data_IF_949602743322
#
_entry.id   IF_949602743322
#
_cell.length_a   1.000
_cell.length_b   1.000
_cell.length_c   1.000
_cell.angle_alpha   90.00
_cell.angle_beta   90.00
_cell.angle_gamma   90.00
#
_symmetry.space_group_name_H-M   'P 1'
#
loop_
_entity.id
_entity.type
_entity.pdbx_description
1 polymer ?
#
# COMPACT_ATOMS: atom_id res chain seq x y z
N UNK A 1 9.33 -6.04 -5.02
CA UNK A 1 9.17 -4.87 -3.50
C UNK A 1 7.72 -5.18 -3.08
N UNK A 2 6.96 -4.17 -4.06
CA UNK A 2 6.02 -3.75 -3.03
C UNK A 2 5.00 -5.24 -2.27
N UNK A 3 4.91 -6.08 -3.04
CA UNK A 3 4.51 -7.60 -2.28
C UNK A 3 5.60 -7.93 -0.79
N UNK A 4 6.49 -7.43 -1.15
CA UNK A 4 7.86 -7.75 0.14
C UNK A 4 6.99 -6.89 1.25
N UNK A 5 6.72 -5.81 0.98
CA UNK A 5 6.35 -4.74 1.81
C UNK A 5 4.83 -4.88 2.86
N UNK A 6 3.99 -5.33 1.64
CA UNK A 6 2.54 -5.84 2.50
C UNK A 6 2.81 -7.39 3.43
N UNK A 7 3.53 -8.05 2.61
CA UNK A 7 3.91 -9.78 3.88
C UNK A 7 4.58 -9.13 4.69
N UNK A 8 5.80 -7.91 4.99
CA UNK A 8 6.14 -7.79 6.28
C UNK A 8 5.11 -7.07 6.98
N UNK A 9 4.45 -6.02 6.47
CA UNK A 9 2.97 -5.26 7.27
C UNK A 9 2.51 -6.38 7.60
N UNK A 10 2.10 -7.47 6.87
CA UNK A 10 0.99 -8.71 7.78
C UNK A 10 1.60 -9.55 8.77
N UNK A 11 3.11 -10.01 8.71
CA UNK A 11 3.71 -9.95 9.81
C UNK A 11 3.43 -9.33 11.13
N UNK A 12 3.86 -8.20 10.87
CA UNK A 12 4.11 -7.32 12.18
C UNK A 12 2.44 -7.17 12.88
N UNK A 13 1.42 -7.34 11.67
CA UNK A 13 -0.26 -6.83 12.36
C UNK A 13 -0.38 -6.12 11.92
N UNK A 14 0.35 -4.92 11.18
CA UNK A 14 -0.22 -3.98 10.59
C UNK A 14 -1.40 -4.30 9.49
N UNK A 15 -2.44 -3.18 9.83
CA UNK A 15 -3.80 -3.53 8.85
C UNK A 15 -4.19 -2.68 7.62
N UNK A 16 -3.42 -1.45 7.70
CA UNK A 16 -3.41 -0.35 6.59
C UNK A 16 -1.82 -0.34 6.12
N UNK A 17 -1.87 0.10 4.30
CA UNK A 17 -0.84 0.31 3.80
C UNK A 17 -1.21 1.21 3.40
N UNK A 18 -0.53 2.62 3.06
CA UNK A 18 -0.97 3.77 2.46
C UNK A 18 0.45 4.24 1.53
N UNK A 19 -0.05 5.26 0.72
CA UNK A 19 1.35 5.62 -0.24
C UNK A 19 1.03 6.84 -1.16
N UNK A 20 1.57 8.07 -1.33
CA UNK A 20 1.11 8.94 -2.51
C UNK A 20 1.38 8.20 -4.31
N UNK A 21 0.64 8.05 -4.65
CA UNK A 21 0.91 7.19 -6.08
C UNK A 21 0.76 8.65 -7.18
N UNK A 22 1.58 8.42 -7.77
CA UNK A 22 1.34 9.43 -8.76
C UNK A 22 0.42 9.19 -9.56
N UNK A 23 -0.41 9.99 -10.36
CA UNK A 23 -1.72 10.09 -10.87
C UNK A 23 -1.61 9.43 -12.31
N UNK A 24 -0.61 8.90 -12.73
CA UNK A 24 -0.43 8.20 -14.25
C UNK A 24 -0.33 6.47 -13.42
N UNK A 25 -0.25 6.32 -12.60
CA UNK A 25 0.31 5.32 -12.39
C UNK A 25 -0.98 4.28 -11.22
N UNK A 26 -1.83 5.28 -10.70
CA UNK A 26 -3.10 5.14 -10.06
C UNK A 26 -3.60 3.23 -11.04
N UNK A 27 -3.64 3.34 -12.03
CA UNK A 27 -4.49 2.05 -12.54
C UNK A 27 -3.91 0.90 -12.43
N UNK A 28 -2.41 0.74 -11.75
CA UNK A 28 -1.66 0.01 -11.40
C UNK A 28 -1.80 -0.25 -10.01
N UNK A 29 -2.11 0.17 -8.83
CA UNK A 29 -2.37 0.34 -7.64
C UNK A 29 -3.85 0.30 -7.53
N UNK A 30 -4.53 0.46 -8.37
CA UNK A 30 -5.88 0.19 -8.49
C UNK A 30 -5.95 -1.48 -8.48
N UNK A 31 -5.73 -2.13 -9.37
CA UNK A 31 -5.15 -3.38 -9.81
C UNK A 31 -4.73 -4.36 -8.68
N UNK A 32 -3.20 -3.79 -7.99
CA UNK A 32 -2.94 -4.47 -6.49
C UNK A 32 -4.04 -4.03 -5.34
N UNK A 33 -5.07 -3.57 -5.91
CA UNK A 33 -6.69 -3.41 -4.75
C UNK A 33 -5.89 -2.51 -3.71
N UNK A 34 -5.38 -1.46 -4.20
CA UNK A 34 -5.54 -0.15 -3.38
C UNK A 34 -6.46 0.83 -3.56
N UNK A 35 -6.81 1.52 -3.25
CA UNK A 35 -8.47 2.39 -3.20
C UNK A 35 -8.02 3.81 -3.13
N UNK A 36 -8.06 4.79 -3.77
CA UNK A 36 -7.71 6.46 -3.61
C UNK A 36 -9.07 6.58 -2.36
N UNK A 37 -7.72 7.12 -1.14
CA UNK A 37 -8.86 7.83 0.24
C UNK A 37 -8.84 9.23 0.15
N UNK A 38 -8.14 10.02 -0.55
CA UNK A 38 -7.79 11.59 -0.62
C UNK A 38 -8.18 11.74 -2.40
N UNK A 39 -7.69 13.02 -2.15
CA UNK A 39 -8.42 13.87 -3.83
C UNK A 39 -6.70 13.61 -4.51
N UNK A 40 -6.76 14.52 -5.42
CA UNK A 40 -5.35 14.41 -6.36
C UNK A 40 -4.87 16.18 -5.97
N UNK A 41 -3.23 16.14 -5.79
CA UNK A 41 -2.77 16.81 -5.15
C UNK A 41 -1.13 17.07 -5.59
N UNK A 42 -0.96 17.94 -6.03
CA UNK A 42 0.69 18.41 -6.42
C UNK A 42 1.66 18.29 -5.42
N UNK A 43 2.85 17.33 -5.88
CA UNK A 43 3.58 17.10 -4.89
C UNK A 43 5.56 17.30 -6.04
N UNK A 44 5.59 18.56 -5.90
CA UNK A 44 6.64 18.95 -6.62
C UNK A 44 6.52 18.90 -8.31
N UNK A 45 5.58 19.80 -8.54
CA UNK A 45 4.90 19.72 -9.62
C UNK A 45 4.23 18.99 -10.21
N UNK A 46 3.98 17.39 -9.67
CA UNK A 46 3.64 16.46 -9.82
C UNK A 46 2.59 16.15 -9.71
N UNK A 47 1.28 15.73 -9.84
CA UNK A 47 -0.08 14.78 -9.50
C UNK A 47 0.20 13.82 -9.19
N UNK A 48 0.20 13.65 -7.97
CA UNK A 48 0.01 12.57 -6.82
C UNK A 48 -2.01 12.43 -6.45
N UNK A 49 -1.89 11.02 -5.76
CA UNK A 49 -2.94 10.78 -4.92
C UNK A 49 -2.84 10.01 -4.01
N UNK A 50 -3.28 10.05 -3.02
CA UNK A 50 -3.36 8.75 -1.61
C UNK A 50 -4.43 7.84 -1.82
N UNK A 51 -3.57 6.81 -1.96
CA UNK A 51 -4.22 5.58 -2.06
C UNK A 51 -3.56 4.46 -0.65
N UNK A 52 -4.49 3.61 -0.54
CA UNK A 52 -4.94 2.66 0.53
C UNK A 52 -5.10 1.40 0.26
N UNK A 53 -4.44 0.36 1.10
CA UNK A 53 -5.21 -1.18 0.96
C UNK A 53 -5.01 -1.61 2.20
N UNK A 54 -6.28 -1.92 2.74
CA UNK A 54 -6.25 -2.74 3.91
C UNK A 54 -5.73 -4.12 3.41
N UNK A 55 -4.45 -4.38 4.61
CA UNK A 55 -4.34 -5.77 4.92
C UNK A 55 -5.29 -6.50 5.71
N UNK A 56 -5.71 -7.98 5.06
CA UNK A 56 -6.38 -8.57 6.41
C UNK A 56 -4.91 -9.35 6.63
N UNK A 57 -5.69 -9.51 8.12
CA UNK A 57 -4.38 -10.67 9.01
C UNK A 57 -4.66 -11.50 8.52
N UNK A 58 -3.39 -12.03 7.14
CA UNK A 58 -3.37 -13.25 7.32
C UNK A 58 -2.04 -13.79 7.95
N UNK A 59 -2.41 -15.27 7.80
CA UNK A 59 -1.87 -15.85 8.53
C UNK A 59 -0.36 -16.14 9.05
N UNK A 60 0.48 -15.25 9.68
CA UNK A 60 2.05 -15.32 9.43
C UNK A 60 2.19 -16.22 11.10
N UNK A 61 1.93 -17.38 10.75
CA UNK A 61 3.05 -18.08 12.08
C UNK A 61 4.72 -17.27 11.65
N UNK A 62 4.94 -16.89 12.72
CA UNK A 62 5.89 -15.95 12.68
C UNK A 62 6.80 -17.31 13.70
N UNK A 63 6.76 -18.12 13.09
CA UNK A 63 7.82 -19.03 13.62
C UNK A 63 9.61 -18.32 13.35
N UNK A 64 10.01 -17.97 14.21
CA UNK A 64 11.13 -17.48 14.64
C UNK A 64 12.32 -17.79 13.58
N UNK A 65 12.64 -16.70 13.43
CA UNK A 65 13.94 -17.15 12.36
C UNK A 65 14.97 -15.99 12.35
N UNK A 66 15.57 -15.45 13.60
CA UNK A 66 17.00 -15.16 13.50
C UNK A 66 17.01 -13.12 13.60
#
# INVERSE_FOLDING_TARGET
MFRFAETLCRARGHRLLWLNARRTAEGFYLRLGYRRTGEEFLELGIPHIRMEKRLLPGACRVDGAQ
#
